data_IF_031060443882
#
_entry.id   IF_031060443882
#
_cell.length_a   1.000
_cell.length_b   1.000
_cell.length_c   1.000
_cell.angle_alpha   90.00
_cell.angle_beta   90.00
_cell.angle_gamma   90.00
#
_symmetry.space_group_name_H-M   'P 1'
#
loop_
_entity.id
_entity.type
_entity.pdbx_description
1 polymer ?
#
# COMPACT_ATOMS: atom_id res chain seq x y z
N UNK A 1 -40.42 -8.82 42.30
CA UNK A 1 -38.99 -7.91 41.55
C UNK A 1 -38.06 -9.12 41.23
N UNK A 2 -37.60 -10.29 42.14
CA UNK A 2 -36.68 -11.10 42.14
C UNK A 2 -36.97 -12.37 40.90
N UNK A 3 -38.13 -12.49 40.51
CA UNK A 3 -38.48 -13.36 39.40
C UNK A 3 -37.99 -13.25 38.10
N UNK A 4 -38.80 -11.44 37.63
CA UNK A 4 -38.65 -10.72 36.44
C UNK A 4 -36.77 -10.73 36.68
N UNK A 5 -36.21 -10.02 37.68
CA UNK A 5 -34.67 -10.20 37.19
C UNK A 5 -34.06 -11.55 36.88
N UNK A 6 -34.87 -12.56 37.38
CA UNK A 6 -34.13 -14.14 37.35
C UNK A 6 -34.50 -13.82 35.61
N UNK A 7 -35.49 -14.01 35.03
CA UNK A 7 -35.94 -14.08 33.84
C UNK A 7 -35.50 -13.19 33.11
N UNK A 8 -35.13 -12.07 33.19
CA UNK A 8 -34.36 -11.23 32.26
C UNK A 8 -32.52 -11.36 32.74
N UNK A 9 -32.22 -11.85 33.32
CA UNK A 9 -30.62 -12.56 33.47
C UNK A 9 -30.46 -13.83 32.54
N UNK A 10 -31.53 -14.58 32.62
CA UNK A 10 -31.82 -16.15 32.01
C UNK A 10 -31.60 -15.83 30.68
N UNK A 11 -32.84 -14.49 30.34
CA UNK A 11 -32.60 -14.27 28.76
C UNK A 11 -31.53 -14.10 28.45
N UNK A 12 -30.83 -12.67 29.10
CA UNK A 12 -29.17 -12.16 28.75
C UNK A 12 -28.11 -13.38 28.43
N UNK A 13 -28.26 -14.39 29.27
CA UNK A 13 -27.62 -15.20 29.73
C UNK A 13 -27.83 -16.41 27.96
N UNK A 14 -29.27 -16.30 27.62
CA UNK A 14 -29.36 -17.72 26.85
C UNK A 14 -29.20 -16.84 25.57
N UNK A 15 -29.08 -15.27 25.37
CA UNK A 15 -28.34 -14.36 24.76
C UNK A 15 -27.35 -14.23 23.88
N UNK A 16 -26.36 -14.42 25.18
CA UNK A 16 -24.93 -14.43 24.95
C UNK A 16 -24.45 -15.95 24.57
N UNK A 17 -24.92 -16.54 25.33
CA UNK A 17 -24.82 -18.27 24.58
C UNK A 17 -24.66 -18.37 22.98
N UNK A 18 -26.25 -17.82 22.12
CA UNK A 18 -26.22 -18.04 20.98
C UNK A 18 -25.73 -17.27 20.15
N UNK A 19 -24.82 -16.34 20.93
CA UNK A 19 -23.92 -15.36 20.24
C UNK A 19 -22.65 -15.63 20.44
N UNK A 20 -22.38 -17.06 21.20
CA UNK A 20 -20.94 -17.38 21.27
C UNK A 20 -21.19 -18.62 20.20
N UNK A 21 -22.35 -19.33 20.57
CA UNK A 21 -22.42 -20.77 19.56
C UNK A 21 -22.35 -19.90 17.96
N UNK A 22 -21.53 -20.48 17.04
CA UNK A 22 -21.92 -20.36 15.30
C UNK A 22 -23.31 -21.10 14.94
N UNK A 23 -24.30 -20.65 15.51
CA UNK A 23 -25.77 -21.06 15.20
C UNK A 23 -25.99 -19.69 14.22
N UNK A 24 -27.12 -20.77 13.47
CA UNK A 24 -27.94 -19.54 12.18
C UNK A 24 -29.11 -18.45 13.23
N UNK A 25 -28.87 -19.09 14.58
CA UNK A 25 -29.51 -18.13 15.13
C UNK A 25 -29.05 -16.95 15.90
N UNK A 26 -27.58 -16.75 15.67
CA UNK A 26 -27.03 -15.51 15.76
C UNK A 26 -27.20 -14.35 14.55
N UNK A 27 -27.63 -15.42 13.34
CA UNK A 27 -27.63 -14.37 12.23
C UNK A 27 -29.65 -13.64 12.88
N UNK A 28 -30.21 -13.84 13.41
CA UNK A 28 -31.53 -13.84 13.53
C UNK A 28 -31.35 -12.79 15.20
N UNK A 29 -30.40 -13.19 16.20
CA UNK A 29 -30.42 -12.66 16.98
C UNK A 29 -29.82 -11.32 16.91
N UNK A 30 -28.47 -11.11 15.70
CA UNK A 30 -28.22 -9.58 15.54
C UNK A 30 -29.15 -9.05 14.71
N UNK A 31 -30.00 -9.57 13.87
CA UNK A 31 -31.34 -8.92 13.42
C UNK A 31 -32.47 -8.02 14.01
N UNK A 32 -32.45 -8.51 15.33
CA UNK A 32 -33.54 -8.43 15.76
C UNK A 32 -32.97 -6.90 16.81
N UNK A 33 -31.42 -7.39 17.18
CA UNK A 33 -30.68 -6.54 18.25
C UNK A 33 -30.84 -5.33 17.23
N UNK A 34 -30.17 -5.15 16.02
CA UNK A 34 -30.00 -3.98 14.99
C UNK A 34 -31.50 -3.39 14.85
N UNK A 35 -32.40 -3.63 14.68
CA UNK A 35 -33.66 -3.40 14.51
C UNK A 35 -34.04 -3.16 15.89
N UNK A 36 -33.76 -2.82 17.36
CA UNK A 36 -34.07 -2.68 18.26
C UNK A 36 -33.00 -1.16 18.45
N UNK A 37 -31.87 -1.19 17.96
CA UNK A 37 -30.68 -0.20 18.27
C UNK A 37 -30.99 1.07 16.68
N UNK A 38 -31.71 0.81 15.74
CA UNK A 38 -32.37 1.82 14.62
C UNK A 38 -32.72 3.48 15.09
N UNK A 39 -33.42 3.09 16.63
CA UNK A 39 -34.26 4.11 16.75
C UNK A 39 -34.44 4.47 17.66
N UNK A 40 -34.49 4.99 18.53
CA UNK A 40 -34.40 6.03 20.41
C UNK A 40 -33.78 5.28 21.22
N UNK A 41 -33.99 3.90 20.85
CA UNK A 41 -33.87 2.88 21.96
C UNK A 41 -32.16 3.42 22.73
N UNK A 42 -31.34 3.69 22.44
CA UNK A 42 -30.23 3.45 22.97
C UNK A 42 -30.25 4.83 24.14
N UNK A 43 -31.40 5.56 24.01
CA UNK A 43 -31.51 6.72 24.68
C UNK A 43 -31.89 6.15 25.63
N UNK A 44 -33.24 5.37 25.27
CA UNK A 44 -33.97 4.96 26.82
C UNK A 44 -33.40 3.53 27.57
N UNK A 45 -32.13 2.61 26.41
CA UNK A 45 -31.57 1.99 27.54
C UNK A 45 -30.80 2.52 28.35
N UNK A 46 -30.24 3.59 27.98
CA UNK A 46 -29.60 4.00 28.91
C UNK A 46 -29.85 4.73 29.93
N UNK A 47 -30.98 5.44 30.08
CA UNK A 47 -31.86 6.04 31.00
C UNK A 47 -32.43 4.54 31.63
N UNK A 48 -32.97 3.57 31.54
CA UNK A 48 -33.19 2.64 32.17
C UNK A 48 -32.29 1.99 32.88
N UNK A 49 -30.81 1.84 32.50
CA UNK A 49 -30.03 1.43 32.91
C UNK A 49 -29.32 2.15 34.25
N UNK A 50 -29.57 3.09 33.63
CA UNK A 50 -28.97 4.81 34.89
C UNK A 50 -30.20 4.56 35.88
N UNK A 51 -31.65 4.10 35.73
CA UNK A 51 -32.74 4.22 36.87
C UNK A 51 -32.04 2.71 37.84
N UNK A 52 -32.09 1.86 37.17
CA UNK A 52 -31.78 0.23 37.75
C UNK A 52 -30.50 0.48 38.67
N UNK A 53 -29.56 0.98 37.90
CA UNK A 53 -28.05 1.65 38.72
C UNK A 53 -28.29 2.58 39.95
N UNK A 54 -29.14 3.05 40.52
CA UNK A 54 -30.07 4.07 41.01
C UNK A 54 -30.65 3.06 42.66
N UNK A 55 -31.49 2.64 41.29
CA UNK A 55 -32.41 1.62 42.79
C UNK A 55 -31.25 1.13 43.27
N UNK A 56 -30.48 -0.11 42.43
CA UNK A 56 -29.40 -1.04 43.02
C UNK A 56 -28.35 -0.28 44.25
N UNK A 57 -28.00 1.29 43.47
CA UNK A 57 -27.28 1.72 45.10
C UNK A 57 -28.23 1.88 46.30
N UNK A 58 -29.57 2.52 45.65
CA UNK A 58 -30.41 2.50 47.05
C UNK A 58 -30.50 0.88 48.05
N UNK A 59 -30.84 -0.26 47.44
CA UNK A 59 -30.92 -1.19 48.17
C UNK A 59 -29.20 -2.10 48.79
N UNK A 60 -28.37 -1.24 48.26
CA UNK A 60 -26.80 -1.47 48.69
C UNK A 60 -26.74 -0.38 50.08
N UNK A 61 -26.84 0.45 50.18
CA UNK A 61 -27.34 1.40 51.11
C UNK A 61 -28.46 0.46 52.04
N UNK A 62 -29.02 0.21 51.79
CA UNK A 62 -30.56 -0.17 52.97
C UNK A 62 -30.04 -1.32 53.25
N UNK A 63 -29.18 -2.82 52.82
CA UNK A 63 -28.40 -3.47 53.37
C UNK A 63 -27.34 -3.42 54.48
N UNK A 64 -26.23 -1.96 53.87
CA UNK A 64 -25.39 -1.69 54.60
C UNK A 64 -26.02 -0.96 56.18
N UNK A 65 -27.26 0.02 55.67
CA UNK A 65 -27.81 0.56 57.16
C UNK A 65 -28.21 -0.94 58.31
N UNK A 66 -28.98 -1.97 57.60
CA UNK A 66 -29.38 -3.12 58.23
C UNK A 66 -28.63 -3.49 59.42
N UNK A 67 -27.09 -3.72 58.40
CA UNK A 67 -25.81 -4.12 59.04
C UNK A 67 -25.30 -3.59 60.14
N UNK A 68 -25.58 -2.09 59.78
CA UNK A 68 -24.82 -1.31 60.67
C UNK A 68 -25.45 -1.46 62.18
N UNK A 69 -26.46 -2.28 62.28
CA UNK A 69 -27.78 -1.76 63.86
C UNK A 69 -27.07 -3.22 64.43
N UNK A 70 -26.49 -2.60 66.02
CA UNK A 70 -25.94 -3.34 67.12
C UNK A 70 -26.52 -5.07 67.14
N UNK A 71 -26.04 -5.61 67.36
CA UNK A 71 -26.98 -7.11 67.56
C UNK A 71 -27.68 -7.63 68.28
N UNK A 72 -28.36 -6.78 69.26
CA UNK A 72 -28.99 -6.99 70.41
C UNK A 72 -30.60 -6.93 69.46
N UNK A 73 -30.84 -6.25 68.15
CA UNK A 73 -32.28 -5.92 67.76
C UNK A 73 -32.44 -6.85 66.75
N UNK A 74 -31.64 -8.00 66.65
CA UNK A 74 -31.62 -8.97 65.52
C UNK A 74 -32.81 -10.14 65.46
N UNK A 75 -34.16 -9.93 64.63
CA UNK A 75 -34.99 -11.04 64.62
C UNK A 75 -34.72 -11.89 63.39
N UNK A 76 -35.07 -12.86 63.55
CA UNK A 76 -34.68 -14.12 62.47
C UNK A 76 -35.07 -13.63 61.47
N UNK A 77 -36.36 -12.87 61.08
CA UNK A 77 -37.16 -12.53 59.96
C UNK A 77 -35.89 -11.83 59.32
N UNK A 78 -35.40 -10.55 59.78
CA UNK A 78 -34.14 -9.22 59.53
C UNK A 78 -33.60 -10.59 58.78
N UNK A 79 -32.87 -11.22 58.76
CA UNK A 79 -31.84 -12.03 58.04
C UNK A 79 -32.45 -12.67 57.10
N UNK A 80 -33.66 -13.28 56.68
CA UNK A 80 -34.43 -13.51 55.37
C UNK A 80 -34.65 -12.43 54.52
N UNK A 81 -35.11 -11.27 55.12
CA UNK A 81 -35.25 -9.72 54.39
C UNK A 81 -33.86 -9.10 53.71
N UNK A 82 -32.45 -9.75 54.96
CA UNK A 82 -31.36 -9.00 54.43
C UNK A 82 -30.67 -10.19 53.29
N UNK A 83 -31.15 -11.41 52.89
CA UNK A 83 -30.80 -12.42 52.13
C UNK A 83 -31.66 -12.30 51.23
N UNK A 84 -32.63 -11.52 50.75
CA UNK A 84 -33.75 -11.11 49.48
C UNK A 84 -32.73 -9.83 49.06
N UNK A 85 -32.61 -8.78 50.04
CA UNK A 85 -31.94 -7.31 49.58
C UNK A 85 -30.35 -7.66 48.81
N UNK A 86 -29.83 -8.63 49.33
CA UNK A 86 -29.04 -9.23 49.15
C UNK A 86 -28.80 -9.60 47.69
N UNK A 87 -29.98 -10.67 47.39
CA UNK A 87 -30.01 -11.46 46.10
C UNK A 87 -30.79 -10.30 44.84
N UNK A 88 -31.31 -9.14 45.45
CA UNK A 88 -31.79 -8.60 44.37
C UNK A 88 -30.65 -7.69 43.97
N UNK A 89 -29.67 -7.23 44.53
CA UNK A 89 -29.08 -5.91 44.20
C UNK A 89 -27.95 -6.87 43.63
N UNK A 90 -27.04 -8.35 43.78
CA UNK A 90 -26.57 -9.06 42.72
C UNK A 90 -27.12 -9.33 41.34
N UNK A 91 -28.12 -9.67 41.35
CA UNK A 91 -29.31 -9.79 40.11
C UNK A 91 -29.26 -8.57 39.13
N UNK A 92 -29.64 -7.74 39.76
CA UNK A 92 -29.67 -5.99 39.33
C UNK A 92 -28.23 -5.78 38.68
N UNK A 93 -27.29 -5.74 40.20
CA UNK A 93 -25.54 -5.98 38.86
C UNK A 93 -25.38 -6.77 37.85
N UNK A 94 -25.63 -7.81 37.99
CA UNK A 94 -25.74 -9.08 36.68
C UNK A 94 -26.04 -8.58 35.92
N UNK A 95 -27.52 -8.54 35.77
CA UNK A 95 -28.26 -7.77 35.10
C UNK A 95 -27.89 -6.32 33.84
N UNK A 96 -26.77 -5.52 34.57
CA UNK A 96 -26.70 -4.29 34.35
C UNK A 96 -25.37 -4.75 33.10
N UNK A 97 -24.29 -5.79 33.94
CA UNK A 97 -23.13 -6.92 33.70
C UNK A 97 -23.58 -6.55 32.47
N UNK A 98 -24.51 -7.70 32.34
CA UNK A 98 -24.91 -8.40 30.84
C UNK A 98 -25.03 -7.89 30.14
N UNK A 99 -26.13 -6.76 30.29
CA UNK A 99 -26.53 -5.52 28.78
C UNK A 99 -25.54 -4.65 29.13
N UNK A 100 -24.44 -4.60 29.51
CA UNK A 100 -23.36 -3.74 28.82
C UNK A 100 -22.19 -4.81 28.22
N UNK A 101 -22.42 -6.18 28.82
CA UNK A 101 -21.70 -6.99 27.58
C UNK A 101 -22.43 -7.44 26.25
N UNK A 102 -23.30 -7.33 26.56
CA UNK A 102 -24.28 -7.77 25.28
C UNK A 102 -23.73 -6.44 23.62
N UNK A 103 -24.09 -4.89 25.44
CA UNK A 103 -23.69 -3.83 23.80
C UNK A 103 -22.56 -3.93 23.36
N UNK A 104 -21.41 -4.29 23.79
CA UNK A 104 -19.89 -4.60 23.74
C UNK A 104 -19.73 -5.44 22.31
N UNK A 105 -20.24 -6.59 22.77
CA UNK A 105 -20.48 -7.51 21.53
C UNK A 105 -21.25 -7.12 19.94
N UNK A 106 -22.35 -6.22 20.65
CA UNK A 106 -23.33 -5.81 19.62
C UNK A 106 -22.42 -5.06 18.80
N UNK A 107 -21.55 -4.12 19.28
CA UNK A 107 -20.66 -3.55 18.31
C UNK A 107 -19.20 -4.08 17.90
N UNK A 108 -19.07 -4.53 18.42
CA UNK A 108 -18.14 -6.04 17.48
C UNK A 108 -18.36 -6.54 16.45
N UNK A 109 -19.34 -6.78 16.68
CA UNK A 109 -20.52 -7.40 15.18
C UNK A 109 -20.93 -7.35 14.28
N UNK A 110 -21.11 -5.56 14.53
CA UNK A 110 -21.01 -4.41 13.68
C UNK A 110 -19.97 -4.22 12.72
N UNK A 111 -18.93 -3.78 13.99
CA UNK A 111 -17.87 -3.78 12.76
C UNK A 111 -17.29 -4.75 11.96
N UNK A 112 -17.72 -5.99 12.45
CA UNK A 112 -17.62 -6.95 11.67
C UNK A 112 -18.38 -7.32 10.47
N UNK A 113 -19.28 -7.36 10.52
CA UNK A 113 -20.26 -6.97 9.43
C UNK A 113 -19.82 -6.01 8.02
N UNK A 114 -19.62 -4.44 8.88
CA UNK A 114 -19.39 -3.63 8.26
C UNK A 114 -18.05 -4.16 7.13
N UNK A 115 -16.80 -4.52 7.89
CA UNK A 115 -15.56 -5.32 6.90
C UNK A 115 -15.87 -6.12 6.46
N UNK A 116 -17.06 -6.88 6.87
CA UNK A 116 -17.89 -8.04 5.79
C UNK A 116 -18.40 -7.73 4.36
N UNK A 117 -18.92 -6.45 4.78
CA UNK A 117 -19.76 -5.81 3.45
C UNK A 117 -18.78 -5.04 2.46
N UNK A 118 -17.49 -4.55 3.18
CA UNK A 118 -16.58 -3.50 2.32
C UNK A 118 -15.99 -4.76 1.31
N UNK A 119 -15.26 -6.17 1.96
CA UNK A 119 -14.75 -6.91 1.34
C UNK A 119 -15.79 -7.49 0.79
N UNK A 120 -17.04 -7.60 1.04
CA UNK A 120 -17.59 -8.11 -0.52
C UNK A 120 -18.05 -6.88 -1.69
N UNK A 121 -17.85 -5.91 -1.32
CA UNK A 121 -18.15 -4.69 -2.05
C UNK A 121 -16.76 -4.73 -2.94
N UNK A 122 -15.25 -4.65 -2.27
CA UNK A 122 -14.33 -4.89 -2.89
C UNK A 122 -14.24 -6.02 -3.88
N UNK A 123 -14.58 -7.35 -3.34
CA UNK A 123 -14.51 -8.68 -4.50
C UNK A 123 -15.93 -8.39 -5.61
N UNK A 124 -16.91 -7.30 -5.46
CA UNK A 124 -17.74 -7.46 -6.07
C UNK A 124 -17.35 -6.37 -7.11
N UNK A 125 -16.76 -5.38 -6.84
CA UNK A 125 -15.68 -4.65 -7.75
C UNK A 125 -14.89 -5.50 -8.36
N UNK A 126 -13.83 -5.75 -7.87
CA UNK A 126 -12.48 -6.80 -8.80
C UNK A 126 -13.51 -8.09 -9.81
N UNK A 127 -14.78 -8.58 -8.98
CA UNK A 127 -15.56 -9.26 -9.97
C UNK A 127 -16.13 -8.64 -11.21
N UNK A 128 -16.62 -7.21 -11.11
CA UNK A 128 -16.84 -6.57 -12.25
C UNK A 128 -16.10 -6.31 -13.19
N UNK A 129 -14.67 -6.18 -12.15
CA UNK A 129 -13.32 -6.16 -13.33
C UNK A 129 -13.29 -7.39 -13.93
N UNK A 130 -13.48 -8.67 -14.05
CA UNK A 130 -13.40 -9.71 -14.44
C UNK A 130 -14.44 -10.34 -15.48
N UNK A 131 -16.08 -9.73 -15.25
CA UNK A 131 -16.83 -10.64 -16.13
C UNK A 131 -16.97 -9.38 -17.22
N UNK A 132 -16.12 -8.11 -17.00
CA UNK A 132 -15.89 -7.56 -18.70
C UNK A 132 -14.92 -8.16 -19.12
N UNK A 133 -15.09 -8.93 -20.25
CA UNK A 133 -14.58 -9.58 -21.56
C UNK A 133 -14.00 -8.64 -21.97
N UNK A 134 -12.66 -8.31 -21.35
CA UNK A 134 -12.18 -7.32 -21.99
C UNK A 134 -10.33 -8.15 -21.57
N UNK A 135 -9.85 -8.79 -20.54
CA UNK A 135 -9.15 -8.86 -19.89
C UNK A 135 -7.98 -9.28 -20.62
N UNK A 136 -9.22 -10.62 -21.32
CA UNK A 136 -8.22 -11.38 -22.27
C UNK A 136 -7.96 -11.18 -23.76
N UNK A 137 -8.61 -9.94 -24.12
CA UNK A 137 -8.24 -9.63 -25.69
C UNK A 137 -7.18 -8.65 -25.77
N UNK A 138 -7.61 -7.47 -24.59
CA UNK A 138 -6.31 -6.21 -24.64
C UNK A 138 -5.70 -7.21 -23.58
N UNK A 139 -4.89 -8.20 -23.23
CA UNK A 139 -3.88 -8.82 -22.79
C UNK A 139 -3.55 -9.83 -23.94
N UNK A 140 -4.06 -9.88 -24.57
CA UNK A 140 -3.22 -10.81 -26.11
C UNK A 140 -3.25 -9.23 -27.11
N UNK A 141 -3.65 -8.50 -27.74
CA UNK A 141 -3.25 -7.44 -27.67
C UNK A 141 -1.93 -6.28 -27.86
N UNK A 142 -2.03 -6.63 -26.47
CA UNK A 142 -0.65 -6.06 -25.67
C UNK A 142 0.17 -6.97 -26.05
N UNK A 143 0.29 -8.42 -25.74
CA UNK A 143 1.39 -9.42 -26.02
C UNK A 143 2.26 -9.07 -27.23
N UNK A 144 1.08 -8.84 -28.23
CA UNK A 144 1.23 -8.51 -29.54
C UNK A 144 1.95 -7.72 -30.22
N UNK A 145 1.70 -6.43 -29.60
CA UNK A 145 2.38 -5.45 -29.43
C UNK A 145 3.62 -5.28 -29.18
N UNK A 146 4.57 -5.98 -27.85
CA UNK A 146 5.32 -6.14 -27.05
C UNK A 146 5.95 -6.86 -27.50
N UNK A 147 5.60 -8.21 -28.60
CA UNK A 147 6.08 -8.52 -29.65
C UNK A 147 7.18 -8.52 -31.01
N UNK A 148 6.11 -7.25 -31.58
CA UNK A 148 6.12 -6.09 -32.50
C UNK A 148 7.00 -4.99 -32.18
N UNK A 149 7.11 -4.93 -30.94
CA UNK A 149 8.39 -3.76 -30.72
C UNK A 149 9.60 -4.11 -29.89
N UNK A 150 9.87 -5.47 -29.75
CA UNK A 150 10.82 -6.37 -29.51
C UNK A 150 11.26 -6.61 -30.91
N UNK A 151 10.90 -6.88 -31.90
CA UNK A 151 11.48 -7.13 -32.81
C UNK A 151 11.75 -5.78 -33.68
N UNK A 152 11.09 -5.10 -33.44
CA UNK A 152 11.73 -3.30 -34.22
C UNK A 152 13.39 -2.90 -33.18
N UNK A 153 12.78 -3.08 -31.59
CA UNK A 153 14.27 -2.95 -31.33
C UNK A 153 15.71 -3.38 -31.74
N UNK A 154 15.28 -5.30 -31.75
CA UNK A 154 16.45 -5.72 -32.21
C UNK A 154 17.08 -5.25 -33.86
N UNK A 155 15.70 -5.14 -34.26
CA UNK A 155 16.17 -4.94 -35.84
C UNK A 155 17.01 -3.13 -35.60
N UNK A 156 16.85 -2.07 -34.97
CA UNK A 156 16.82 -1.42 -34.66
C UNK A 156 18.63 -1.44 -34.14
N UNK A 157 18.53 -2.23 -33.26
CA UNK A 157 20.15 -2.53 -32.60
C UNK A 157 21.12 -3.41 -33.67
N UNK A 158 20.82 -3.85 -34.68
CA UNK A 158 21.47 -4.55 -35.91
C UNK A 158 21.99 -3.56 -36.48
N UNK A 159 20.80 -2.66 -36.82
CA UNK A 159 21.32 -1.61 -37.86
C UNK A 159 22.14 -0.46 -36.86
N UNK A 160 21.92 -0.38 -35.82
CA UNK A 160 22.96 0.49 -34.97
C UNK A 160 24.59 0.02 -35.33
N UNK A 161 24.38 -1.59 -34.82
CA UNK A 161 25.87 -1.87 -34.43
C UNK A 161 26.50 -2.14 -35.73
N UNK A 162 26.03 -2.47 -37.53
CA UNK A 162 26.46 -2.37 -38.51
C UNK A 162 26.83 -0.74 -38.94
N UNK A 163 25.97 0.22 -38.53
CA UNK A 163 26.10 1.83 -38.83
C UNK A 163 27.54 1.49 -38.03
N UNK A 164 27.68 1.80 -36.83
CA UNK A 164 29.19 1.53 -36.31
C UNK A 164 30.57 1.60 -36.69
N UNK A 165 30.68 0.13 -37.23
CA UNK A 165 31.11 -0.74 -37.79
C UNK A 165 31.93 -0.22 -39.33
N UNK A 166 30.67 0.42 -39.97
CA UNK A 166 30.94 1.32 -41.57
C UNK A 166 31.91 2.61 -40.80
N UNK A 167 31.17 3.26 -39.62
CA UNK A 167 31.58 4.35 -39.43
C UNK A 167 32.91 4.62 -38.84
N UNK A 168 33.10 3.48 -38.07
CA UNK A 168 34.59 2.84 -37.99
C UNK A 168 35.17 2.88 -39.13
N UNK A 169 35.31 2.02 -39.83
CA UNK A 169 35.63 1.47 -41.19
C UNK A 169 35.83 3.50 -41.66
N UNK A 170 34.94 3.87 -41.54
CA UNK A 170 34.97 5.25 -42.55
C UNK A 170 36.06 6.18 -41.66
N UNK A 171 36.64 5.77 -40.44
CA UNK A 171 37.13 6.88 -39.43
C UNK A 171 38.95 6.40 -39.87
N UNK A 172 38.65 4.75 -39.60
CA UNK A 172 40.08 3.98 -40.34
C UNK A 172 40.60 5.02 -41.74
N UNK A 173 39.80 5.14 -42.64
CA UNK A 173 40.30 5.36 -43.76
C UNK A 173 40.45 6.68 -43.73
N UNK A 174 39.59 7.78 -43.09
CA UNK A 174 39.92 8.78 -43.18
C UNK A 174 41.71 9.18 -42.41
N UNK A 175 41.83 8.93 -41.33
CA UNK A 175 43.05 8.85 -40.67
C UNK A 175 44.03 8.03 -41.54
N UNK A 176 43.90 7.47 -42.54
CA UNK A 176 44.88 6.78 -43.50
C UNK A 176 44.98 7.27 -44.38
N UNK A 177 44.17 8.28 -44.85
CA UNK A 177 44.28 9.44 -45.93
C UNK A 177 45.10 10.09 -45.32
N UNK A 178 44.62 11.00 -44.45
CA UNK A 178 44.89 12.06 -43.55
C UNK A 178 46.88 11.80 -43.52
N UNK A 179 47.28 10.34 -42.47
CA UNK A 179 48.56 10.05 -42.75
C UNK A 179 49.27 10.48 -44.07
N UNK A 180 48.51 10.05 -45.26
CA UNK A 180 49.10 9.69 -46.36
C UNK A 180 49.30 11.30 -47.49
N UNK A 181 48.48 11.99 -47.04
CA UNK A 181 48.38 13.24 -47.45
C UNK A 181 49.76 14.06 -46.42
N UNK A 182 50.01 13.96 -45.41
CA UNK A 182 50.80 14.15 -44.57
C UNK A 182 51.99 13.60 -45.22
N UNK A 183 52.63 12.60 -45.34
CA UNK A 183 53.47 12.17 -45.98
C UNK A 183 53.61 12.79 -47.09
N UNK A 184 53.06 12.95 -48.37
CA UNK A 184 52.65 13.25 -49.73
C UNK A 184 53.59 15.29 -49.52
N UNK A 185 52.88 15.86 -48.05
CA UNK A 185 53.16 17.28 -48.37
C UNK A 185 55.03 17.28 -47.65
N UNK A 186 55.09 16.01 -47.05
CA UNK A 186 56.66 15.96 -46.69
C UNK A 186 57.87 15.61 -47.38
N UNK A 187 57.08 14.90 -48.57
CA UNK A 187 57.95 14.86 -49.64
C UNK A 187 57.93 15.42 -50.69
N UNK A 188 56.85 16.79 -51.29
CA UNK A 188 57.03 18.26 -51.87
C UNK A 188 57.79 19.02 -50.73
N UNK A 189 57.62 19.45 -50.04
CA UNK A 189 58.70 20.01 -49.41
C UNK A 189 59.69 19.79 -49.46
N UNK A 190 60.29 18.69 -49.26
CA UNK A 190 61.64 17.73 -49.63
C UNK A 190 62.18 17.88 -51.15
N UNK A 191 61.61 18.15 -52.04
CA UNK A 191 61.43 18.42 -53.44
C UNK A 191 61.88 19.78 -53.97
N UNK A 192 61.21 20.86 -53.07
CA UNK A 192 60.82 21.98 -53.21
C UNK A 192 62.46 22.57 -52.89
N UNK A 193 63.01 22.04 -51.73
CA UNK A 193 64.42 22.58 -51.37
C UNK A 193 65.23 21.24 -52.01
N UNK A 194 65.05 20.73 -52.44
CA UNK A 194 66.26 19.90 -53.62
C UNK A 194 66.17 20.78 -54.57
N UNK A 195 65.12 21.14 -55.44
CA UNK A 195 64.87 22.13 -57.03
C UNK A 195 65.68 23.22 -56.44
N UNK A 196 65.75 23.92 -54.88
CA UNK A 196 66.46 25.01 -54.66
C UNK A 196 67.63 25.41 -54.75
N UNK A 197 67.97 23.97 -54.48
CA UNK A 197 69.18 23.89 -54.10
C UNK A 197 70.17 23.44 -55.23
N UNK A 198 69.66 22.70 -56.51
CA UNK A 198 70.03 22.53 -57.96
C UNK A 198 69.84 24.08 -58.71
N UNK A 199 68.60 24.90 -58.36
CA UNK A 199 69.04 26.29 -58.66
C UNK A 199 70.28 26.57 -58.22
N UNK A 200 70.20 26.95 -57.02
CA UNK A 200 71.40 26.99 -56.29
C UNK A 200 72.92 26.95 -57.33
N UNK A 201 72.75 25.36 -57.40
CA UNK A 201 74.09 25.06 -57.89
C UNK A 201 74.42 25.48 -59.27
N UNK A 202 73.01 25.76 -60.07
CA UNK A 202 73.48 26.27 -61.71
C UNK A 202 73.40 27.52 -61.66
N UNK A 203 73.14 28.50 -60.86
CA UNK A 203 73.56 29.88 -61.03
C UNK A 203 74.97 30.06 -60.38
N UNK A 204 75.43 29.31 -59.29
CA UNK A 204 76.89 28.93 -59.14
C UNK A 204 78.05 28.50 -59.82
N UNK A 205 77.73 27.44 -61.01
CA UNK A 205 78.02 27.18 -62.26
C UNK A 205 78.30 27.74 -63.12
N UNK A 206 77.24 28.84 -63.37
CA UNK A 206 76.96 29.85 -64.76
C UNK A 206 77.43 31.26 -64.06
N UNK A 207 77.64 31.45 -62.89
CA UNK A 207 78.98 32.51 -62.25
C UNK A 207 79.89 32.25 -62.51
N UNK A 208 80.50 30.75 -62.24
CA UNK A 208 82.03 30.55 -61.83
C UNK A 208 82.33 30.44 -63.55
N UNK A 209 81.10 29.65 -64.82
CA UNK A 209 81.56 30.47 -66.29
C UNK A 209 81.80 31.99 -66.75
N UNK A 210 80.72 32.85 -65.99
CA UNK A 210 80.94 33.88 -66.50
C UNK A 210 82.59 34.75 -66.12
N UNK A 211 82.43 34.36 -65.17
CA UNK A 211 84.02 34.57 -64.21
C UNK A 211 84.84 34.27 -65.31
N UNK A 212 85.06 32.70 -65.66
CA UNK A 212 86.22 32.35 -66.86
C UNK A 212 86.17 33.07 -68.32
N UNK A 213 85.11 33.40 -67.99
CA UNK A 213 84.51 34.38 -69.85
C UNK A 213 85.52 35.45 -69.46
N UNK A 214 85.38 36.86 -68.35
CA UNK A 214 85.85 37.67 -68.09
C UNK A 214 87.52 37.47 -68.30
N UNK A 215 88.03 36.21 -68.14
CA UNK A 215 89.87 36.95 -68.20
C UNK A 215 90.54 36.20 -69.91
N UNK A 216 89.72 36.39 -70.69
CA UNK A 216 89.98 36.31 -71.87
C UNK A 216 90.42 37.66 -73.09
N UNK A 217 89.76 38.73 -72.27
CA UNK A 217 89.92 40.37 -72.82
C UNK A 217 90.96 41.17 -71.81
N UNK A 218 92.08 41.05 -71.64
CA UNK A 218 93.37 41.67 -71.71
C UNK A 218 95.00 41.06 -71.99
#
# INVERSE_FOLDING_TARGET
>A
MIQLLFMVVMAEMAGILILLFKTPLRKLLIMTLDRVKRGKAPIIVKSVAATVFVIMMYTIYTIRDIQSRPIDALNPTDHVLLANHMLEASLMGFSLFLSLMIDRLHHYIRELRLLRKTMEAAKKQNRGFEDGKNGGDEVKARGEEISGMEAKIRKLESEREAKEKEVKAAEANSVALKNQSEGFLLEYDRLLEENQNLRNQLQSIDQSLSHSDGKKNT
#
